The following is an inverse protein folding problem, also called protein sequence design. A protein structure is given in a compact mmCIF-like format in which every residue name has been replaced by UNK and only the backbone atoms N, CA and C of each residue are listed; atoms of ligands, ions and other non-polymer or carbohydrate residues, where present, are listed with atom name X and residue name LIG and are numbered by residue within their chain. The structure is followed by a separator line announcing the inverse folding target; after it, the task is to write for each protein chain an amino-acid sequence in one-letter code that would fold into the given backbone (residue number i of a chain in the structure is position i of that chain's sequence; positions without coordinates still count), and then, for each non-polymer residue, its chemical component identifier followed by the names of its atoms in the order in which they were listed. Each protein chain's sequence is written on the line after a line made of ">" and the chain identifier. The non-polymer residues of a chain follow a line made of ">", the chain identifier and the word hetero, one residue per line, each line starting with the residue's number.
data_IF_982255022687
#
_entry.id   IF_982255022687
#
_cell.length_a   1.000
_cell.length_b   1.000
_cell.length_c   1.000
_cell.angle_alpha   90.00
_cell.angle_beta   90.00
_cell.angle_gamma   90.00
#
_symmetry.space_group_name_H-M   'P 1'
#
loop_
_entity.id
_entity.type
_entity.pdbx_description
1 polymer ?
#
# COMPACT_ATOMS: atom_id res chain seq x y z
N UNK A 1 1.77 -14.66 -12.00
CA UNK A 1 1.27 -15.38 -10.87
C UNK A 1 1.21 -14.23 -9.98
N UNK A 2 2.27 -13.18 -9.21
CA UNK A 2 2.07 -12.31 -8.29
C UNK A 2 0.81 -11.33 -8.87
N UNK A 3 0.49 -10.53 -9.70
CA UNK A 3 -0.28 -9.75 -10.42
C UNK A 3 -1.58 -10.45 -10.59
N UNK A 4 -1.86 -11.68 -10.86
CA UNK A 4 -3.06 -12.29 -10.79
C UNK A 4 -3.70 -12.47 -9.49
N UNK A 5 -2.95 -12.56 -8.72
CA UNK A 5 -3.61 -12.95 -7.34
C UNK A 5 -4.06 -11.27 -6.74
N UNK A 6 -3.16 -10.17 -7.05
CA UNK A 6 -3.81 -8.85 -6.71
C UNK A 6 -4.97 -8.67 -7.16
N UNK A 7 -5.14 -8.82 -8.75
CA UNK A 7 -6.30 -8.49 -9.36
C UNK A 7 -7.66 -9.51 -9.19
N UNK A 8 -7.16 -10.59 -8.43
CA UNK A 8 -8.43 -11.51 -7.91
C UNK A 8 -8.88 -11.02 -6.71
N UNK A 9 -8.10 -10.46 -5.34
CA UNK A 9 -8.18 -9.52 -4.62
C UNK A 9 -9.09 -8.34 -4.55
N UNK A 10 -8.89 -8.24 -5.66
CA UNK A 10 -9.37 -6.80 -5.76
C UNK A 10 -11.37 -7.07 -6.58
N UNK A 11 -11.10 -8.14 -7.47
CA UNK A 11 -12.21 -8.84 -7.42
C UNK A 11 -13.18 -9.29 -6.75
N UNK A 12 -12.71 -10.10 -5.71
CA UNK A 12 -13.38 -10.24 -4.58
C UNK A 12 -13.71 -9.18 -3.75
N UNK A 13 -12.99 -8.37 -3.28
CA UNK A 13 -12.95 -7.20 -2.28
C UNK A 13 -13.60 -6.16 -2.37
N UNK A 14 -13.76 -5.90 -3.98
CA UNK A 14 -14.12 -4.54 -4.30
C UNK A 14 -15.13 -4.77 -5.54
N UNK A 15 -15.34 -5.48 -6.51
CA UNK A 15 -16.00 -5.42 -7.33
C UNK A 15 -16.92 -6.04 -7.51
N UNK A 16 -16.70 -7.33 -6.71
CA UNK A 16 -17.96 -8.49 -6.23
C UNK A 16 -18.64 -8.34 -5.29
N UNK A 17 -18.35 -7.33 -4.28
CA UNK A 17 -19.82 -6.91 -2.91
C UNK A 17 -20.13 -5.32 -2.90
N UNK A 18 -21.29 -5.81 -2.89
CA UNK A 18 -22.49 -4.39 -2.47
C UNK A 18 -21.72 -3.21 -1.93
N UNK A 19 -21.74 -1.70 -2.19
CA UNK A 19 -20.99 -1.10 -2.21
C UNK A 19 -19.30 -1.28 -2.04
N UNK A 20 -18.98 -1.92 -2.60
CA UNK A 20 -17.02 -2.45 -2.52
C UNK A 20 -16.07 -0.81 -3.28
N UNK A 21 -17.08 0.01 -4.07
CA UNK A 21 -16.45 1.55 -4.58
C UNK A 21 -16.85 2.45 -3.71
N UNK A 22 -17.22 2.52 -3.16
CA UNK A 22 -17.59 3.77 -2.36
C UNK A 22 -16.64 4.50 -1.65
N UNK A 23 -15.73 3.65 -0.58
CA UNK A 23 -14.54 4.48 -0.64
C UNK A 23 -13.48 4.81 -1.58
N UNK A 24 -13.48 4.03 -2.41
CA UNK A 24 -12.66 5.07 -4.16
C UNK A 24 -13.18 5.98 -4.48
N UNK A 25 -14.67 5.88 -4.87
CA UNK A 25 -15.41 7.08 -5.51
C UNK A 25 -15.27 8.00 -4.46
N UNK A 26 -15.55 8.06 -2.59
CA UNK A 26 -15.43 8.82 -2.04
C UNK A 26 -14.04 9.82 -1.74
N UNK A 27 -13.14 9.19 -1.67
CA UNK A 27 -11.59 9.53 -2.33
C UNK A 27 -11.20 10.51 -3.42
N UNK A 28 -11.21 10.13 -4.39
CA UNK A 28 -11.92 10.69 -5.61
C UNK A 28 -12.57 11.97 -5.47
N UNK A 29 -13.73 12.13 -4.88
CA UNK A 29 -14.06 13.01 -4.66
C UNK A 29 -13.69 14.04 -4.01
N UNK A 30 -13.35 13.70 -2.65
CA UNK A 30 -12.38 14.06 -1.50
C UNK A 30 -11.01 14.96 -1.99
N UNK A 31 -10.47 14.61 -3.03
CA UNK A 31 -8.88 14.98 -2.92
C UNK A 31 -9.10 15.21 -4.59
N UNK A 32 -8.14 16.29 -4.82
CA UNK A 32 -8.23 16.77 -6.19
C UNK A 32 -7.10 15.58 -6.99
N UNK A 33 -7.59 15.84 -8.28
CA UNK A 33 -6.60 14.52 -9.18
C UNK A 33 -5.02 15.19 -9.07
N UNK A 34 -4.16 14.15 -8.86
CA UNK A 34 -2.76 13.99 -8.66
C UNK A 34 -2.66 14.15 -7.54
N UNK A 35 -3.28 14.36 -6.29
CA UNK A 35 -3.33 14.18 -4.97
C UNK A 35 -2.71 12.23 -4.69
N UNK A 36 -2.21 12.06 -3.33
CA UNK A 36 -2.57 10.32 -3.22
C UNK A 36 -3.34 9.81 -2.50
N UNK A 37 -4.26 10.70 -2.15
CA UNK A 37 -5.30 10.73 -1.62
C UNK A 37 -6.59 10.28 -2.52
N UNK A 38 -6.20 10.57 -3.46
CA UNK A 38 -7.31 10.90 -4.88
C UNK A 38 -7.77 9.48 -4.94
N UNK A 39 -7.04 8.43 -4.91
CA UNK A 39 -7.02 6.91 -5.60
C UNK A 39 -6.72 6.05 -4.31
N UNK A 40 -7.37 4.83 -3.90
CA UNK A 40 -7.26 3.45 -2.91
C UNK A 40 -5.47 2.91 -3.07
N UNK A 41 -4.77 2.44 -2.25
CA UNK A 41 -3.48 1.65 -2.36
C UNK A 41 -3.90 0.47 -3.15
N UNK A 42 -4.76 0.24 -3.42
CA UNK A 42 -5.07 -1.16 -4.80
C UNK A 42 -5.08 -0.73 -6.17
N UNK A 43 -5.11 0.49 -5.95
CA UNK A 43 -5.03 1.15 -7.66
C UNK A 43 -5.77 1.17 -8.20
N UNK A 44 -6.22 0.92 -9.58
CA UNK A 44 -7.12 0.59 -10.61
C UNK A 44 -6.76 -0.48 -11.88
N UNK A 45 -7.97 -1.48 -12.41
CA UNK A 45 -7.25 -2.77 -12.90
C UNK A 45 -5.74 -2.50 -14.08
N UNK A 46 -6.22 -0.99 -14.62
CA UNK A 46 -5.35 -0.87 -15.71
C UNK A 46 -4.11 -0.26 -14.86
N UNK A 47 -3.83 -0.21 -13.61
CA UNK A 47 -2.71 0.15 -13.28
C UNK A 47 -1.95 -1.09 -12.78
N UNK A 48 -2.97 -2.37 -12.14
CA UNK A 48 -2.59 -3.47 -12.08
C UNK A 48 -1.89 -4.23 -13.51
N UNK A 49 -2.17 -3.75 -14.69
CA UNK A 49 -1.92 -4.12 -15.91
C UNK A 49 -0.68 -3.65 -16.66
N UNK A 50 -0.49 -2.27 -15.92
CA UNK A 50 0.76 -1.38 -16.30
C UNK A 50 1.90 -1.90 -15.69
N UNK A 51 1.75 -2.02 -14.33
CA UNK A 51 2.48 -2.62 -13.07
C UNK A 51 3.82 -3.51 -13.77
N UNK A 52 5.16 -2.79 -13.83
CA UNK A 52 6.27 -4.13 -13.56
C UNK A 52 6.96 -4.06 -12.76
N UNK A 53 8.29 -4.75 -12.88
CA UNK A 53 9.07 -5.32 -12.10
C UNK A 53 10.10 -4.13 -11.64
N UNK A 54 10.35 -3.71 -12.23
CA UNK A 54 10.95 -2.53 -11.95
C UNK A 54 10.40 -1.03 -11.64
N UNK A 55 9.10 -0.81 -11.15
CA UNK A 55 8.25 -0.19 -10.34
C UNK A 55 7.89 -0.82 -9.29
N UNK A 56 8.07 -1.79 -8.65
CA UNK A 56 8.20 -2.59 -7.56
C UNK A 56 9.29 -2.64 -6.71
N UNK A 57 10.59 -2.35 -7.76
CA UNK A 57 11.83 -2.03 -7.26
C UNK A 57 12.22 -0.91 -6.85
N UNK A 58 11.69 0.10 -7.52
CA UNK A 58 11.97 1.59 -7.42
C UNK A 58 11.19 1.84 -6.00
N UNK A 59 9.79 1.58 -6.20
CA UNK A 59 9.05 1.33 -4.75
C UNK A 59 9.56 1.10 -3.33
N UNK A 60 10.22 -0.18 -3.83
CA UNK A 60 11.34 -1.18 -2.17
C UNK A 60 12.47 0.14 -1.96
N UNK A 61 13.05 -0.17 -3.03
CA UNK A 61 14.16 1.61 -2.51
C UNK A 61 13.68 2.93 -2.28
N UNK A 62 12.72 3.36 -2.54
CA UNK A 62 12.05 4.84 -2.44
C UNK A 62 11.64 4.52 -0.93
N UNK A 63 10.75 3.35 -0.45
CA UNK A 63 9.99 3.91 0.40
C UNK A 63 10.41 2.71 1.93
N UNK A 64 11.26 1.80 1.15
CA UNK A 64 11.82 0.82 2.65
C UNK A 64 12.78 0.98 2.67
N UNK A 65 13.25 2.27 3.26
CA UNK A 65 14.60 3.23 3.42
C UNK A 65 14.85 3.22 5.41
N UNK A 66 15.67 2.61 5.85
CA UNK A 66 15.76 2.80 7.30
C UNK A 66 15.47 4.46 8.03
N UNK A 67 15.62 5.63 6.79
CA UNK A 67 15.63 6.92 7.18
C UNK A 67 14.09 7.59 7.08
N UNK A 68 13.03 6.21 6.67
CA UNK A 68 11.60 6.62 5.89
C UNK A 68 10.76 5.43 7.24
N UNK A 69 11.67 4.97 8.21
CA UNK A 69 10.71 3.63 8.60
C UNK A 69 10.45 4.12 10.38
N UNK A 70 9.78 3.58 10.97
CA UNK A 70 9.09 3.90 12.83
C UNK A 70 9.25 2.48 13.31
N UNK A 71 10.00 1.90 13.87
CA UNK A 71 10.09 0.87 14.64
C UNK A 71 9.55 1.53 16.00
N UNK A 72 8.41 0.27 16.41
CA UNK A 72 7.76 0.34 17.71
C UNK A 72 8.01 -0.91 18.57
N UNK A 73 8.14 -0.72 19.65
CA UNK A 73 9.06 -1.84 20.61
C UNK A 73 8.24 -1.80 21.85
N UNK A 74 7.48 -2.99 21.69
CA UNK A 74 6.63 -2.64 23.54
C UNK A 74 6.38 -3.67 24.03
N UNK A 75 7.03 -4.07 26.09
CA UNK A 75 7.23 -4.79 26.42
C UNK A 75 7.95 -4.61 27.68
N UNK A 76 8.11 -5.60 28.86
CA UNK A 76 9.06 -5.47 30.03
C UNK A 76 10.94 -5.75 29.16
N UNK A 77 11.12 -4.32 28.67
CA UNK A 77 12.51 -4.82 27.82
C UNK A 77 13.73 -4.05 28.50
N UNK A 78 14.50 -3.79 28.06
CA UNK A 78 16.00 -2.99 28.67
C UNK A 78 16.08 -1.96 27.58
N UNK A 79 16.05 -0.91 27.57
CA UNK A 79 16.01 0.03 26.59
C UNK A 79 17.78 0.23 25.84
N UNK A 80 18.41 0.18 26.79
CA UNK A 80 19.82 0.16 25.93
C UNK A 80 20.15 -0.78 25.27
N UNK A 81 19.87 -2.08 25.76
CA UNK A 81 20.54 -3.46 25.66
C UNK A 81 19.35 -3.55 23.56
N UNK A 82 18.04 -3.04 23.93
CA UNK A 82 17.19 -3.33 22.68
C UNK A 82 17.97 -2.39 21.14
N UNK A 83 18.27 -1.06 22.03
CA UNK A 83 18.78 0.12 20.99
C UNK A 83 19.91 -0.79 20.09
N UNK A 84 20.98 -1.71 21.32
CA UNK A 84 22.24 -1.82 20.64
C UNK A 84 21.50 -3.17 19.91
N UNK A 85 19.95 -4.17 19.52
CA UNK A 85 19.89 -4.75 18.44
C UNK A 85 19.28 -4.32 17.00
N UNK A 86 18.95 -3.20 17.32
CA UNK A 86 18.49 -2.33 15.65
C UNK A 86 19.39 -1.43 15.60
#
# INVERSE_FOLDING_TARGET
>A
NQRDVVKNERRQRYDNVPYGTAFEKLTALSYPEGHPYHHTPIGSMADLDAATLEDARAFFRTYYAPNNAVLSIVGDIDPEQTLAWV
#
